data_IF_888988668989
#
_entry.id   IF_888988668989
#
_cell.length_a   1.000
_cell.length_b   1.000
_cell.length_c   1.000
_cell.angle_alpha   90.00
_cell.angle_beta   90.00
_cell.angle_gamma   90.00
#
_symmetry.space_group_name_H-M   'P 1'
#
loop_
_entity.id
_entity.type
_entity.pdbx_description
1 polymer ?
#
# COMPACT_ATOMS: atom_id res chain seq x y z
N UNK A 1 -9.66 16.27 -4.93
CA UNK A 1 -11.16 15.12 -4.81
C UNK A 1 -11.91 15.67 -5.34
N UNK A 2 -12.14 17.08 -5.58
CA UNK A 2 -13.61 17.70 -6.11
C UNK A 2 -14.28 17.08 -7.30
N UNK A 3 -13.86 16.74 -8.36
CA UNK A 3 -13.80 16.14 -9.51
C UNK A 3 -14.51 14.59 -9.39
N UNK A 4 -14.42 13.66 -8.56
CA UNK A 4 -14.63 12.15 -7.93
C UNK A 4 -16.49 12.49 -7.28
N UNK A 5 -16.99 13.59 -6.48
CA UNK A 5 -18.18 13.68 -5.95
C UNK A 5 -18.26 13.03 -4.70
N UNK A 6 -18.95 12.92 -4.25
CA UNK A 6 -19.10 12.37 -2.71
C UNK A 6 -19.28 10.73 -2.86
N UNK A 7 -17.76 10.35 -3.00
CA UNK A 7 -17.86 9.07 -3.26
C UNK A 7 -16.99 7.49 -2.50
N UNK A 8 -17.07 6.95 -2.74
CA UNK A 8 -15.70 5.69 -2.15
C UNK A 8 -14.65 6.17 -2.54
N UNK A 9 -13.97 7.23 -3.56
CA UNK A 9 -12.79 7.59 -3.74
C UNK A 9 -11.93 8.28 -2.86
N UNK A 10 -13.02 9.15 -1.87
CA UNK A 10 -12.25 10.01 -0.92
C UNK A 10 -11.68 9.40 0.18
N UNK A 11 -12.91 8.35 0.85
CA UNK A 11 -11.54 7.66 1.54
C UNK A 11 -11.06 6.65 1.00
N UNK A 12 -10.81 6.00 -0.13
CA UNK A 12 -10.02 5.44 -0.78
C UNK A 12 -8.50 5.92 -0.97
N UNK A 13 -8.83 7.76 -1.57
CA UNK A 13 -7.34 8.25 -1.63
C UNK A 13 -6.89 8.58 -0.29
N UNK A 14 -7.52 8.43 0.90
CA UNK A 14 -6.57 8.69 1.79
C UNK A 14 -6.32 7.56 2.27
N UNK A 15 -6.88 6.09 2.33
CA UNK A 15 -5.79 5.13 2.96
C UNK A 15 -4.84 4.95 1.51
N UNK A 16 -4.64 5.41 0.82
CA UNK A 16 -2.90 5.16 -0.27
C UNK A 16 -2.46 6.28 0.49
N UNK A 17 -3.32 7.44 0.75
CA UNK A 17 -2.02 8.50 1.21
C UNK A 17 -1.10 7.71 2.74
N UNK A 18 -2.36 6.95 3.76
CA UNK A 18 -1.61 6.22 4.67
C UNK A 18 -0.59 5.66 4.13
N UNK A 19 -0.60 4.56 3.54
CA UNK A 19 -0.21 3.78 3.24
C UNK A 19 1.52 4.14 2.79
N UNK A 20 1.55 5.37 1.93
CA UNK A 20 2.41 6.06 1.23
C UNK A 20 3.22 7.01 2.46
N UNK A 21 2.23 7.21 3.64
CA UNK A 21 3.16 7.67 5.07
C UNK A 21 4.25 6.55 5.47
N UNK A 22 3.65 5.63 5.56
CA UNK A 22 3.95 4.22 6.70
C UNK A 22 4.71 3.49 5.52
N UNK A 23 5.25 3.33 4.11
CA UNK A 23 6.10 3.33 3.29
C UNK A 23 7.25 3.70 3.57
N UNK A 24 7.34 5.18 3.71
CA UNK A 24 8.87 5.92 3.56
C UNK A 24 8.96 6.60 5.08
N UNK A 25 8.06 6.12 6.43
CA UNK A 25 7.85 6.74 7.47
C UNK A 25 7.95 7.91 7.39
N UNK A 26 7.46 8.57 6.74
CA UNK A 26 7.71 10.17 6.49
C UNK A 26 5.87 10.71 6.77
N UNK A 27 5.94 11.38 7.41
CA UNK A 27 4.58 12.27 8.10
C UNK A 27 4.14 12.73 7.11
N UNK A 28 2.64 12.60 6.52
CA UNK A 28 1.83 13.38 5.12
C UNK A 28 1.39 14.15 5.75
N UNK A 29 0.86 15.61 5.48
CA UNK A 29 0.47 16.75 4.89
C UNK A 29 -0.33 16.72 4.18
N UNK A 30 -1.77 15.97 4.07
CA UNK A 30 -2.70 16.44 2.99
C UNK A 30 -4.00 17.45 3.35
N UNK A 31 -3.46 18.37 2.09
CA UNK A 31 -4.60 19.43 1.79
C UNK A 31 -5.53 19.72 0.84
N UNK A 32 -6.76 19.20 1.08
CA UNK A 32 -7.84 19.11 0.09
C UNK A 32 -8.60 19.87 -0.08
N UNK A 33 -9.43 20.26 -1.16
CA UNK A 33 -10.49 21.33 -1.52
C UNK A 33 -11.68 20.33 -1.18
N UNK A 34 -12.02 19.63 -1.24
CA UNK A 34 -14.00 18.42 -0.69
C UNK A 34 -13.43 17.39 -0.31
N UNK A 35 -12.28 16.92 -0.28
CA UNK A 35 -11.56 15.30 0.43
C UNK A 35 -11.33 15.91 2.13
N UNK A 36 -10.64 14.10 2.45
CA UNK A 36 -10.37 14.33 3.52
C UNK A 36 -9.20 14.98 3.86
N UNK A 37 -9.25 16.33 4.53
CA UNK A 37 -7.40 16.96 4.72
C UNK A 37 -7.36 16.61 6.00
N UNK A 38 -6.03 16.23 6.12
CA UNK A 38 -5.54 15.68 7.35
C UNK A 38 -4.23 15.37 8.10
N UNK A 39 -3.94 15.25 8.81
CA UNK A 39 -2.14 14.90 9.10
C UNK A 39 -2.21 13.72 9.27
N UNK A 40 -1.30 12.68 8.57
CA UNK A 40 -0.94 11.42 8.99
C UNK A 40 0.31 11.42 9.58
N UNK A 41 0.66 10.67 10.30
CA UNK A 41 1.98 10.43 10.63
C UNK A 41 2.65 9.11 10.01
N UNK A 42 4.25 9.25 10.89
CA UNK A 42 4.75 7.97 10.12
C UNK A 42 4.53 6.76 9.71
N UNK A 43 3.74 6.54 11.07
CA UNK A 43 3.12 4.79 11.10
C UNK A 43 1.99 4.51 10.34
N UNK A 44 1.79 5.76 9.22
CA UNK A 44 0.12 5.73 8.54
C UNK A 44 -1.09 6.04 9.29
N UNK A 45 -0.78 6.43 10.27
CA UNK A 45 -2.20 6.84 11.02
C UNK A 45 -2.70 7.89 11.08
N UNK A 46 -4.20 8.49 10.66
CA UNK A 46 -4.73 9.59 11.01
C UNK A 46 -4.33 10.44 12.18
N UNK A 47 -3.90 11.45 12.26
CA UNK A 47 -3.21 12.19 13.79
C UNK A 47 -4.74 13.21 13.68
N UNK A 48 -4.95 13.69 12.51
CA UNK A 48 -5.83 15.09 12.90
C UNK A 48 -6.43 14.96 10.98
N UNK A 49 -8.44 15.11 10.97
CA UNK A 49 -8.68 14.98 9.75
C UNK A 49 -10.06 16.02 10.28
N UNK A 50 -9.80 16.78 9.04
CA UNK A 50 -10.62 17.96 8.61
C UNK A 50 -12.17 16.52 7.76
N UNK A 51 -12.90 16.91 8.19
CA UNK A 51 -14.58 15.91 7.33
C UNK A 51 -14.40 16.47 5.78
N UNK A 52 -14.57 15.69 4.73
CA UNK A 52 -14.70 16.30 3.50
C UNK A 52 -16.58 16.81 3.34
N UNK A 53 -16.07 17.50 2.14
CA UNK A 53 -17.24 18.88 2.60
C UNK A 53 -17.46 19.83 3.40
N UNK A 54 -16.74 19.81 4.02
CA UNK A 54 -16.49 20.86 5.20
C UNK A 54 -15.89 22.31 4.46
N UNK A 55 -16.12 23.37 5.30
CA UNK A 55 -15.70 24.59 5.39
C UNK A 55 -14.71 24.94 6.59
N UNK A 56 -13.07 24.67 6.32
CA UNK A 56 -12.57 24.62 7.66
C UNK A 56 -11.30 25.10 7.39
N UNK A 57 -10.31 25.09 8.77
CA UNK A 57 -8.87 25.04 8.85
C UNK A 57 -8.44 23.86 9.86
N UNK A 58 -7.39 22.76 8.61
CA UNK A 58 -7.11 21.37 9.80
C UNK A 58 -5.56 22.54 10.60
N UNK A 59 -5.83 22.38 11.87
CA UNK A 59 -4.31 23.10 12.35
C UNK A 59 -3.73 22.09 13.24
N UNK A 60 -2.40 21.38 13.15
CA UNK A 60 -1.50 21.12 13.81
C UNK A 60 -0.22 20.41 14.01
N UNK A 61 0.51 19.94 14.34
CA UNK A 61 2.24 19.70 14.35
C UNK A 61 2.23 18.58 13.90
N UNK A 62 3.53 18.53 13.30
CA UNK A 62 4.13 17.55 12.39
C UNK A 62 5.68 17.37 12.57
N UNK A 63 6.42 16.46 13.43
CA UNK A 63 7.46 16.10 13.45
C UNK A 63 8.25 15.67 12.17
N UNK A 64 9.35 16.14 11.26
CA UNK A 64 9.99 15.55 10.83
C UNK A 64 10.88 14.77 10.75
N UNK A 65 11.03 13.14 10.17
CA UNK A 65 11.71 12.14 10.31
C UNK A 65 13.03 12.27 9.56
N UNK A 66 13.84 11.55 9.95
CA UNK A 66 14.66 11.14 8.87
C UNK A 66 15.40 9.68 9.16
N UNK A 67 15.94 9.24 7.75
CA UNK A 67 16.59 8.22 8.09
C UNK A 67 15.98 7.07 6.57
N UNK A 68 16.05 6.17 6.36
CA UNK A 68 15.36 5.38 4.89
C UNK A 68 14.99 4.09 5.16
N UNK A 69 13.84 3.94 5.33
CA UNK A 69 13.16 2.54 4.86
C UNK A 69 14.04 1.44 4.56
N UNK A 70 14.21 0.14 4.72
CA UNK A 70 14.01 -1.18 3.70
C UNK A 70 13.07 -1.11 2.45
N UNK A 71 12.13 -0.36 2.31
CA UNK A 71 11.17 -0.31 1.35
C UNK A 71 12.00 1.36 0.49
N UNK A 72 12.07 2.28 1.22
CA UNK A 72 12.66 3.47 0.51
C UNK A 72 13.96 3.08 -0.41
N UNK A 73 14.94 2.63 0.41
CA UNK A 73 15.93 2.22 0.31
C UNK A 73 16.63 1.28 -1.39
N UNK A 74 15.26 0.11 -1.08
CA UNK A 74 15.24 -0.32 -2.40
C UNK A 74 14.81 0.27 -3.67
N UNK A 75 12.98 0.70 -3.39
CA UNK A 75 12.59 1.54 -4.26
C UNK A 75 13.36 2.53 -4.73
N UNK A 76 14.38 3.38 -3.94
CA UNK A 76 15.39 4.06 -4.70
C UNK A 76 16.50 3.68 -5.41
N UNK A 77 16.84 2.42 -5.32
CA UNK A 77 17.88 1.82 -6.03
C UNK A 77 17.30 0.85 -7.47
N UNK A 78 15.70 0.70 -6.91
CA UNK A 78 15.45 -0.24 -8.17
C UNK A 78 14.27 -0.28 -8.77
N UNK A 79 13.73 1.04 -8.30
CA UNK A 79 12.06 1.11 -8.41
C UNK A 79 11.59 -0.24 -8.22
N UNK A 80 10.61 -0.59 -8.71
CA UNK A 80 9.28 -1.50 -8.32
C UNK A 80 10.08 -2.84 -8.95
N UNK A 81 11.48 -2.88 -9.34
CA UNK A 81 12.12 -4.47 -9.91
C UNK A 81 11.63 -5.63 -8.56
N UNK A 82 12.21 -5.47 -7.12
CA UNK A 82 12.06 -5.92 -6.06
C UNK A 82 10.64 -6.83 -6.13
N UNK A 83 9.56 -6.35 -6.29
CA UNK A 83 7.90 -6.25 -6.20
C UNK A 83 8.10 -6.90 -7.63
N UNK A 84 8.06 -6.98 -8.75
CA UNK A 84 7.93 -7.54 -9.83
C UNK A 84 8.51 -9.19 -9.45
N UNK A 85 9.83 -9.11 -9.29
CA UNK A 85 11.22 -10.51 -9.22
C UNK A 85 10.26 -11.29 -8.06
N UNK A 86 9.89 -11.11 -6.93
CA UNK A 86 8.74 -11.36 -5.57
C UNK A 86 7.65 -12.41 -6.25
N UNK A 87 6.98 -11.00 -6.99
CA UNK A 87 5.40 -12.34 -8.13
C UNK A 87 5.92 -13.21 -9.09
N UNK A 88 7.28 -12.75 -9.56
CA UNK A 88 7.23 -13.65 -10.68
C UNK A 88 7.83 -14.95 -9.93
N UNK A 89 8.70 -14.59 -9.20
CA UNK A 89 9.06 -16.59 -8.31
C UNK A 89 8.14 -16.84 -7.84
N UNK A 90 7.04 -16.30 -7.06
CA UNK A 90 6.02 -16.70 -6.24
C UNK A 90 4.64 -17.69 -7.31
N UNK A 91 4.85 -17.21 -8.72
CA UNK A 91 3.99 -17.91 -9.77
C UNK A 91 4.55 -19.09 -10.27
N UNK A 92 6.34 -18.95 -10.33
CA UNK A 92 6.99 -19.62 -10.87
C UNK A 92 6.89 -21.50 -9.96
N UNK A 93 6.91 -21.05 -8.66
CA UNK A 93 7.08 -21.73 -7.48
C UNK A 93 5.91 -22.61 -7.38
N UNK A 94 4.50 -21.69 -7.58
CA UNK A 94 2.87 -22.34 -7.73
C UNK A 94 2.55 -23.28 -8.49
N UNK A 95 3.29 -22.58 -9.93
CA UNK A 95 3.37 -23.81 -11.27
C UNK A 95 4.40 -24.84 -10.62
N UNK A 96 5.47 -25.06 -10.17
CA UNK A 96 6.46 -25.93 -10.14
C UNK A 96 5.56 -27.08 -9.14
N UNK A 97 5.04 -26.65 -7.96
CA UNK A 97 4.70 -27.27 -6.91
C UNK A 97 3.45 -28.06 -7.43
N UNK A 98 2.26 -27.64 -8.19
CA UNK A 98 1.36 -28.06 -9.15
C UNK A 98 2.03 -29.09 -10.21
N UNK A 99 2.87 -29.01 -10.72
CA UNK A 99 3.42 -29.70 -11.73
C UNK A 99 4.04 -31.47 -10.36
N UNK A 100 4.79 -31.33 -9.57
CA UNK A 100 5.38 -32.27 -9.20
C UNK A 100 3.88 -33.16 -8.16
N UNK A 101 2.70 -32.41 -8.04
CA UNK A 101 1.45 -32.97 -7.40
C UNK A 101 0.97 -34.01 -8.56
N UNK A 102 0.92 -33.74 -9.73
CA UNK A 102 0.58 -34.14 -11.06
C UNK A 102 1.13 -35.61 -11.28
N UNK A 103 2.59 -35.22 -11.42
CA UNK A 103 3.39 -36.48 -11.56
C UNK A 103 3.17 -37.83 -10.74
N UNK A 104 3.12 -37.36 -9.30
CA UNK A 104 2.12 -38.42 -8.00
C UNK A 104 1.07 -39.34 -8.09
N UNK A 105 0.10 -39.04 -9.38
CA UNK A 105 -1.13 -39.33 -9.33
C UNK A 105 -1.51 -40.48 -10.51
N UNK A 106 -0.26 -41.14 -11.00
CA UNK A 106 -0.42 -41.86 -12.14
C UNK A 106 -0.02 -43.77 -10.98
N UNK A 107 0.33 -43.59 -10.22
CA UNK A 107 1.26 -45.41 -9.84
C UNK A 107 -0.10 -45.86 -8.74
N UNK A 108 -1.53 -45.71 -8.60
CA UNK A 108 -2.17 -46.12 -7.84
C UNK A 108 -3.49 -46.96 -8.57
N UNK A 109 -3.21 -47.25 -9.69
CA UNK A 109 -4.91 -48.55 -10.11
C UNK A 109 -4.30 -49.48 -10.66
N UNK A 110 -2.83 -50.53 -10.74
CA UNK A 110 -2.90 -51.51 -11.01
C UNK A 110 -2.69 -52.72 -10.25
N UNK A 111 -3.67 -53.16 -9.77
CA UNK A 111 -3.99 -54.41 -9.28
C UNK A 111 -5.51 -54.55 -9.28
N UNK A 112 -6.09 -55.35 -10.05
CA UNK A 112 -6.72 -56.73 -9.92
C UNK A 112 -7.04 -57.33 -8.55
#
# INVERSE_FOLDING_TARGET
LGWFGNTIIIPQHLEIARMRSLEFQIPGIRATNTGATAIINAHGQVAAELPPYTVGVLTGSVQGHAGLTPFAWLASRYGDWPEVLLAAFALLLGWALTRLQRGGTHHHNARV
#
